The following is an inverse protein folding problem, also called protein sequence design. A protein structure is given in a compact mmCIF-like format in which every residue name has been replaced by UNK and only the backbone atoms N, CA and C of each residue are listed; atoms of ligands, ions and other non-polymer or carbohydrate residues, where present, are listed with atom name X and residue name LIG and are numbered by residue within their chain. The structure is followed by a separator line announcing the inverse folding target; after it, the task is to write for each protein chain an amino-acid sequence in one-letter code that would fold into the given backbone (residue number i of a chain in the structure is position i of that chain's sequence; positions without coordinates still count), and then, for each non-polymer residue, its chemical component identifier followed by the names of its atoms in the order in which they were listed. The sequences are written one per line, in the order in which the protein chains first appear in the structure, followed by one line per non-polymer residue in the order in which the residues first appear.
data_IF_938656127122
#
_entry.id   IF_938656127122
#
_cell.length_a   1.000
_cell.length_b   1.000
_cell.length_c   1.000
_cell.angle_alpha   90.00
_cell.angle_beta   90.00
_cell.angle_gamma   90.00
#
_symmetry.space_group_name_H-M   'P 1'
#
loop_
_entity.id
_entity.type
_entity.pdbx_description
1 polymer ?
#
# COMPACT_ATOMS: atom_id res chain seq x y z
N UNK A 1 -7.11 -13.78 -14.07
CA UNK A 1 -6.05 -13.11 -13.95
C UNK A 1 -5.72 -13.22 -12.34
N UNK A 2 -4.24 -14.09 -13.40
CA UNK A 2 -3.66 -14.88 -11.90
C UNK A 2 -3.01 -13.67 -10.85
N UNK A 3 -3.50 -14.30 -9.60
CA UNK A 3 -3.34 -13.00 -8.34
C UNK A 3 -2.17 -12.30 -8.43
N UNK A 4 -1.19 -12.94 -9.01
CA UNK A 4 0.72 -12.47 -8.66
C UNK A 4 0.76 -10.84 -9.71
N UNK A 5 -0.70 -10.52 -10.28
CA UNK A 5 -0.32 -9.62 -11.26
C UNK A 5 -1.27 -8.02 -10.24
N UNK A 6 -1.94 -8.53 -9.42
CA UNK A 6 -2.41 -7.24 -8.26
C UNK A 6 -1.33 -6.96 -7.07
N UNK A 7 -0.39 -7.31 -6.89
CA UNK A 7 0.57 -7.20 -5.88
C UNK A 7 1.91 -6.68 -6.87
N UNK A 8 1.98 -6.77 -8.02
CA UNK A 8 3.10 -6.46 -8.83
C UNK A 8 3.75 -5.16 -8.68
N UNK A 9 4.95 -4.39 -8.64
CA UNK A 9 5.28 -2.96 -8.71
C UNK A 9 4.80 -2.49 -10.28
N UNK A 10 4.67 -1.21 -10.54
CA UNK A 10 4.53 -0.84 -11.99
C UNK A 10 5.29 -1.15 -13.00
N UNK A 11 7.07 -1.06 -12.49
CA UNK A 11 8.21 -1.13 -13.45
C UNK A 11 8.25 -2.50 -13.56
N UNK A 12 7.04 -3.58 -13.11
CA UNK A 12 7.71 -5.40 -13.70
C UNK A 12 6.77 -5.06 -15.09
N UNK A 13 5.70 -4.21 -14.84
CA UNK A 13 5.45 -4.46 -16.13
C UNK A 13 5.71 -3.46 -17.15
N UNK A 14 6.23 -2.60 -16.89
CA UNK A 14 7.45 -1.53 -17.95
C UNK A 14 8.44 -2.27 -18.27
N UNK A 15 9.68 -2.32 -17.09
CA UNK A 15 10.82 -2.77 -17.56
C UNK A 15 11.21 -4.46 -16.90
N UNK A 16 10.19 -5.00 -17.37
CA UNK A 16 10.82 -6.67 -16.71
C UNK A 16 11.41 -6.44 -15.84
N UNK A 17 12.65 -6.03 -14.91
CA UNK A 17 12.96 -5.55 -14.24
C UNK A 17 13.13 -5.25 -12.65
N UNK A 18 13.60 -6.32 -11.93
CA UNK A 18 13.22 -5.86 -10.32
C UNK A 18 14.78 -5.63 -9.55
N UNK A 19 14.55 -4.57 -8.77
CA UNK A 19 15.73 -4.51 -7.90
C UNK A 19 14.72 -5.41 -6.03
N UNK A 20 15.13 -5.82 -5.51
CA UNK A 20 13.62 -6.71 -4.91
C UNK A 20 13.56 -5.98 -3.57
N UNK A 21 14.17 -4.99 -3.00
CA UNK A 21 13.58 -4.04 -2.36
C UNK A 21 12.84 -3.38 -2.22
N UNK A 22 12.77 -2.54 -3.74
CA UNK A 22 11.53 -1.57 -4.10
C UNK A 22 10.20 -2.44 -4.39
N UNK A 23 10.07 -3.49 -4.78
CA UNK A 23 9.24 -4.37 -4.66
C UNK A 23 9.08 -4.87 -3.87
N UNK A 24 9.43 -5.47 -2.62
CA UNK A 24 8.97 -5.81 -1.54
C UNK A 24 8.06 -4.80 -0.90
N UNK A 25 8.77 -3.47 -0.87
CA UNK A 25 8.24 -1.90 -0.19
C UNK A 25 6.90 -1.84 -0.99
N UNK A 26 6.33 -1.96 -2.34
CA UNK A 26 5.42 -1.80 -3.08
C UNK A 26 4.38 -2.92 -2.63
N UNK A 27 5.06 -4.32 -2.41
CA UNK A 27 3.89 -5.21 -1.95
C UNK A 27 3.27 -5.15 -0.43
N UNK A 28 4.32 -4.55 0.19
CA UNK A 28 3.43 -4.31 1.94
C UNK A 28 2.86 -2.94 1.55
N UNK A 29 2.84 -2.10 0.57
CA UNK A 29 1.79 -0.89 0.23
C UNK A 29 0.49 -1.35 0.07
N UNK A 30 0.74 -2.47 -0.73
CA UNK A 30 -0.79 -2.96 -1.06
C UNK A 30 -1.75 -3.76 -0.22
N UNK A 31 -0.56 -4.75 0.65
CA UNK A 31 -1.23 -5.70 1.91
C UNK A 31 -1.50 -4.50 3.01
N UNK A 32 -0.69 -3.38 2.88
CA UNK A 32 -1.48 -2.40 4.04
C UNK A 32 -2.70 -1.70 3.61
N UNK A 33 -2.96 -0.95 2.41
CA UNK A 33 -3.90 -0.48 2.11
C UNK A 33 -5.20 -1.84 1.95
N UNK A 34 -5.06 -3.14 1.53
CA UNK A 34 -6.05 -4.03 1.76
C UNK A 34 -6.39 -4.46 3.35
N UNK A 35 -5.42 -4.44 3.91
CA UNK A 35 -5.36 -4.62 5.60
C UNK A 35 -6.79 -3.31 6.45
N UNK A 36 -6.53 -2.08 5.32
CA UNK A 36 -7.38 -1.24 5.81
C UNK A 36 -9.11 -1.57 5.29
N UNK A 37 -9.00 -1.75 4.46
CA UNK A 37 -10.14 -2.21 3.69
C UNK A 37 -10.87 -3.59 4.44
N UNK A 38 -10.19 -4.11 4.85
CA UNK A 38 -10.50 -5.77 5.11
C UNK A 38 -11.08 -5.64 6.95
N UNK A 39 -10.90 -4.45 7.52
CA UNK A 39 -11.07 -3.96 9.01
C UNK A 39 -12.32 -3.83 9.01
N UNK A 40 -13.69 -4.96 9.75
CA UNK A 40 -14.71 -5.33 9.44
C UNK A 40 -15.35 -4.13 10.19
N UNK A 41 -15.14 -2.79 9.93
CA UNK A 41 -15.93 -1.53 10.40
C UNK A 41 -17.00 -1.11 9.47
N UNK A 42 -16.54 -1.69 7.85
CA UNK A 42 -17.65 -1.46 7.07
C UNK A 42 -18.97 -2.16 7.05
N UNK A 43 -18.74 -3.29 7.56
CA UNK A 43 -19.76 -4.56 8.00
C UNK A 43 -20.84 -3.86 8.96
N UNK A 44 -20.39 -3.10 10.22
CA UNK A 44 -20.71 -2.78 11.27
C UNK A 44 -21.84 -1.65 11.32
N UNK A 45 -21.24 -0.82 10.06
CA UNK A 45 -21.86 0.57 9.95
C UNK A 45 -23.11 0.66 8.68
N UNK A 46 -23.02 -0.82 7.83
CA UNK A 46 -23.77 -0.44 6.97
C UNK A 46 -23.52 0.21 5.54
N UNK A 47 -22.28 0.67 6.02
CA UNK A 47 -21.74 1.78 4.81
C UNK A 47 -20.91 0.83 3.76
N UNK A 48 -21.44 0.69 2.31
CA UNK A 48 -21.08 0.39 1.39
C UNK A 48 -19.89 1.79 0.59
N UNK A 49 -19.48 2.46 1.29
CA UNK A 49 -18.41 2.97 1.23
C UNK A 49 -17.07 2.75 0.20
N UNK A 50 -16.85 3.43 -0.88
CA UNK A 50 -15.96 3.46 -1.93
C UNK A 50 -14.42 3.26 -0.75
N UNK A 51 -13.83 2.44 -1.34
CA UNK A 51 -12.42 2.58 -0.56
C UNK A 51 -11.89 3.24 -0.82
N UNK A 52 -11.84 4.60 -1.78
CA UNK A 52 -11.30 5.83 -1.70
C UNK A 52 -11.88 6.85 -0.51
N UNK A 53 -13.08 6.16 -0.11
CA UNK A 53 -13.35 7.27 1.30
C UNK A 53 -13.56 6.67 2.08
N UNK A 54 -12.97 4.95 2.35
CA UNK A 54 -12.63 4.45 3.39
C UNK A 54 -11.44 4.83 3.96
N UNK A 55 -10.02 5.44 2.96
CA UNK A 55 -9.43 5.28 3.18
C UNK A 55 -9.10 6.96 3.63
N UNK A 56 -9.67 7.58 3.54
CA UNK A 56 -9.88 9.13 3.65
C UNK A 56 -10.05 9.14 5.49
N UNK A 57 -10.48 8.44 5.82
CA UNK A 57 -11.20 8.05 7.30
C UNK A 57 -9.82 8.10 8.40
N UNK A 58 -8.87 7.53 7.60
CA UNK A 58 -7.53 6.61 8.90
C UNK A 58 -6.78 8.10 8.87
N UNK A 59 -6.13 7.53 10.03
CA UNK A 59 -4.71 8.44 10.10
C UNK A 59 -4.16 8.85 9.45
N UNK A 60 -3.88 10.43 9.12
CA UNK A 60 -2.94 11.06 8.31
C UNK A 60 -1.69 10.10 8.07
N UNK A 61 -1.45 10.01 9.56
CA UNK A 61 0.61 8.90 9.57
C UNK A 61 0.20 7.99 8.80
N UNK A 62 -1.02 7.08 8.65
CA UNK A 62 -1.00 5.74 7.68
C UNK A 62 -1.45 6.11 6.10
N UNK A 63 -2.45 7.26 5.71
CA UNK A 63 -2.45 7.37 4.88
C UNK A 63 -1.16 7.75 3.73
N UNK A 64 -0.26 8.79 4.65
CA UNK A 64 1.16 8.98 4.36
C UNK A 64 1.99 7.80 4.37
N UNK A 65 2.06 6.68 5.07
CA UNK A 65 2.98 5.55 4.71
C UNK A 65 2.40 4.81 3.55
N UNK A 66 1.22 4.78 2.79
CA UNK A 66 0.39 3.48 2.46
C UNK A 66 1.19 4.48 1.10
N UNK A 67 1.12 5.72 0.74
CA UNK A 67 1.19 6.37 -0.27
C UNK A 67 2.53 6.20 -0.10
N UNK A 68 3.61 6.71 0.32
CA UNK A 68 4.51 6.54 0.41
C UNK A 68 5.57 4.83 -0.31
N UNK A 69 4.46 3.89 0.40
CA UNK A 69 5.17 2.39 0.05
C UNK A 69 4.56 2.54 -1.59
N UNK A 70 3.85 2.88 -2.06
CA UNK A 70 3.01 2.96 -3.21
C UNK A 70 3.39 4.24 -4.56
N UNK A 71 4.77 4.78 -4.03
CA UNK A 71 5.20 5.38 -4.87
C UNK A 71 5.68 5.04 -6.43
N UNK A 72 5.22 5.67 -7.36
CA UNK A 72 5.02 5.19 -8.75
C UNK A 72 6.71 5.28 -9.17
N UNK A 73 7.68 5.90 -8.43
CA UNK A 73 9.13 6.22 -8.66
C UNK A 73 9.84 5.06 -7.42
N UNK A 74 10.43 3.96 -7.99
CA UNK A 74 11.24 3.13 -7.14
C UNK A 74 11.84 3.63 -5.95
N UNK A 75 12.62 4.75 -6.62
CA UNK A 75 13.65 5.42 -5.39
C UNK A 75 12.62 6.20 -4.67
N UNK A 76 11.57 6.59 -4.74
CA UNK A 76 11.06 7.34 -4.14
C UNK A 76 10.25 6.62 -2.95
N UNK A 77 10.27 5.03 -2.82
CA UNK A 77 9.81 4.15 -2.07
C UNK A 77 11.30 4.05 -0.47
N UNK A 78 10.33 3.67 0.58
CA UNK A 78 11.00 3.97 2.09
C UNK A 78 11.66 2.53 1.36
N UNK A 79 12.74 2.83 2.32
CA UNK A 79 13.59 1.53 2.89
C UNK A 79 12.79 1.42 4.06
N UNK A 80 13.06 -0.40 4.41
CA UNK A 80 12.37 -1.31 5.24
C UNK A 80 12.82 -0.39 6.73
N UNK A 81 14.02 -0.20 7.20
CA UNK A 81 14.17 0.91 8.23
C UNK A 81 13.40 1.92 8.41
N UNK A 82 13.59 2.98 6.72
CA UNK A 82 12.48 4.23 7.48
C UNK A 82 11.27 3.74 7.79
N UNK A 83 10.63 2.84 7.02
CA UNK A 83 9.74 2.22 7.54
C UNK A 83 9.53 1.62 9.05
N UNK A 84 10.10 1.07 9.49
CA UNK A 84 10.08 0.73 11.12
C UNK A 84 10.06 2.20 12.01
N UNK A 85 10.67 3.56 11.69
CA UNK A 85 11.00 4.20 12.04
C UNK A 85 9.31 5.44 11.78
N UNK A 86 8.75 5.15 10.90
CA UNK A 86 7.53 6.20 10.41
C UNK A 86 6.38 6.07 11.78
N UNK A 87 6.53 7.03 12.10
CA UNK A 87 5.11 7.88 13.14
C UNK A 87 4.01 6.88 13.49
N UNK A 88 3.53 5.73 12.14
CA UNK A 88 2.37 5.19 12.67
C UNK A 88 2.64 3.92 13.09
N UNK A 89 4.06 3.48 12.86
CA UNK A 89 4.15 2.16 13.59
C UNK A 89 5.17 2.66 15.13
#
# INVERSE_FOLDING_TARGET
PTGQQVYSPPERIILHCYHGHPAMIWSLGILLYDMAFKRDEDIILGHYLLPAMAFCFLSPEYQHLVKWCLSMCPLDRPSLEDLFKHSWL
#
